data_IF_772418988334
#
_entry.id   IF_772418988334
#
_cell.length_a   1.000
_cell.length_b   1.000
_cell.length_c   1.000
_cell.angle_alpha   90.00
_cell.angle_beta   90.00
_cell.angle_gamma   90.00
#
_symmetry.space_group_name_H-M   'P 1'
#
loop_
_entity.id
_entity.type
_entity.pdbx_description
1 polymer ?
#
# COMPACT_ATOMS: atom_id res chain seq x y z
N UNK A 1 18.29 65.45 10.75
CA UNK A 1 18.85 64.18 10.83
C UNK A 1 17.90 63.10 11.18
N UNK A 2 17.62 62.35 9.55
CA UNK A 2 16.61 60.80 9.71
C UNK A 2 17.40 60.30 8.76
N UNK A 3 18.67 59.28 9.03
CA UNK A 3 19.69 58.77 8.34
C UNK A 3 18.27 57.43 7.49
N UNK A 4 19.04 57.47 6.22
CA UNK A 4 18.39 56.92 5.47
C UNK A 4 17.83 55.44 5.80
N UNK A 5 16.82 54.36 5.82
CA UNK A 5 16.81 52.84 6.75
C UNK A 5 17.34 52.08 5.20
N UNK A 6 18.07 51.80 5.00
CA UNK A 6 18.81 51.19 4.14
C UNK A 6 17.85 50.28 3.40
N UNK A 7 17.03 50.07 2.05
CA UNK A 7 16.58 49.48 1.72
C UNK A 7 16.40 48.01 1.63
N UNK A 8 17.76 47.53 2.16
CA UNK A 8 17.99 46.04 2.65
C UNK A 8 17.76 45.74 4.49
N UNK A 9 17.23 46.85 4.97
CA UNK A 9 16.82 46.90 6.12
C UNK A 9 15.09 46.70 6.19
N UNK A 10 14.59 46.66 5.25
CA UNK A 10 13.18 47.48 4.88
C UNK A 10 12.84 45.69 4.11
N UNK A 11 13.30 45.46 3.46
CA UNK A 11 13.67 43.96 2.69
C UNK A 11 13.27 42.86 3.58
N UNK A 12 14.48 43.37 4.22
CA UNK A 12 14.88 41.91 5.85
C UNK A 12 13.36 41.95 6.03
N UNK A 13 12.92 42.96 7.15
CA UNK A 13 11.46 43.21 7.87
C UNK A 13 10.06 42.63 7.25
N UNK A 14 10.89 42.76 5.58
CA UNK A 14 9.82 42.48 5.20
C UNK A 14 9.20 40.92 5.04
N UNK A 15 10.47 40.19 4.74
CA UNK A 15 11.19 38.56 4.85
C UNK A 15 10.87 38.15 6.17
N UNK A 16 11.10 38.82 7.24
CA UNK A 16 10.57 38.13 8.79
C UNK A 16 9.12 38.56 8.56
N UNK A 17 8.28 39.50 8.29
CA UNK A 17 7.08 39.27 7.96
C UNK A 17 6.47 38.46 7.58
N UNK A 18 6.93 37.79 6.22
CA UNK A 18 6.37 36.99 6.03
C UNK A 18 6.65 35.65 6.12
N UNK A 19 7.71 35.09 6.77
CA UNK A 19 8.04 34.02 7.26
C UNK A 19 6.96 33.84 8.66
N UNK A 20 6.43 35.08 9.38
CA UNK A 20 6.03 34.61 10.14
C UNK A 20 4.34 34.86 10.11
N UNK A 21 4.03 35.18 9.15
CA UNK A 21 2.61 35.35 9.22
C UNK A 21 2.34 33.60 8.49
N UNK A 22 3.22 32.72 7.83
CA UNK A 22 3.29 31.51 6.93
C UNK A 22 2.84 30.28 7.99
N UNK A 23 3.16 31.11 9.33
CA UNK A 23 3.30 30.18 10.82
C UNK A 23 1.61 30.41 11.66
N UNK A 24 1.04 31.40 11.13
CA UNK A 24 0.05 31.98 11.93
C UNK A 24 -1.35 30.96 11.55
N UNK A 25 -1.43 30.42 10.11
CA UNK A 25 -2.81 29.88 10.26
C UNK A 25 -2.99 28.51 11.43
N UNK A 26 -3.39 29.08 12.44
CA UNK A 26 -3.91 27.78 13.32
C UNK A 26 -5.73 27.23 12.61
N UNK A 27 -6.22 26.12 11.97
CA UNK A 27 -7.15 26.09 11.48
C UNK A 27 -7.64 25.82 12.88
N UNK A 28 -9.15 26.02 12.97
CA UNK A 28 -9.68 26.09 14.18
C UNK A 28 -10.07 24.62 14.41
N UNK A 29 -9.64 24.20 15.78
CA UNK A 29 -9.83 22.34 15.54
C UNK A 29 -11.09 22.47 15.87
N UNK A 30 -12.49 21.74 15.06
CA UNK A 30 -13.25 21.23 14.97
C UNK A 30 -13.36 19.96 15.76
N UNK A 31 -14.66 19.82 17.14
CA UNK A 31 -14.93 19.42 17.28
C UNK A 31 -16.39 18.85 17.86
N UNK A 32 -16.77 17.72 18.45
CA UNK A 32 -18.21 17.33 19.05
C UNK A 32 -19.06 17.85 17.57
N UNK A 33 -19.00 16.93 16.76
CA UNK A 33 -19.65 16.93 15.04
C UNK A 33 -20.51 15.60 15.37
N UNK A 34 -21.60 15.52 14.88
CA UNK A 34 -22.67 14.22 14.23
C UNK A 34 -21.32 13.50 13.17
N UNK A 35 -21.57 11.87 13.25
CA UNK A 35 -20.68 10.94 12.63
C UNK A 35 -20.76 11.65 10.95
N UNK A 36 -21.87 12.02 10.49
CA UNK A 36 -22.17 12.19 9.04
C UNK A 36 -21.64 13.22 8.65
N UNK A 37 -21.77 14.23 9.78
CA UNK A 37 -20.44 15.43 9.16
C UNK A 37 -19.00 14.83 9.29
N UNK A 38 -18.59 14.22 10.22
CA UNK A 38 -16.93 14.11 9.56
C UNK A 38 -16.88 13.18 8.71
N UNK A 39 -17.83 12.30 8.42
CA UNK A 39 -17.89 11.26 6.86
C UNK A 39 -18.06 11.79 6.06
N UNK A 40 -19.08 13.21 6.18
CA UNK A 40 -19.32 14.47 4.68
C UNK A 40 -17.96 14.87 4.41
N UNK A 41 -16.95 15.20 5.49
CA UNK A 41 -16.07 16.13 5.81
C UNK A 41 -14.78 15.08 4.29
N UNK A 42 -14.62 14.24 5.33
CA UNK A 42 -13.84 13.35 4.68
C UNK A 42 -13.96 13.14 3.41
N UNK A 43 -15.34 12.41 2.68
CA UNK A 43 -15.74 12.30 1.56
C UNK A 43 -15.06 13.61 0.10
N UNK A 44 -15.47 14.94 1.09
CA UNK A 44 -15.12 15.88 0.39
C UNK A 44 -13.42 16.05 0.45
N UNK A 45 -12.33 15.86 1.28
CA UNK A 45 -11.34 15.86 1.06
C UNK A 45 -10.53 14.68 0.72
N UNK A 46 -10.89 13.51 0.07
CA UNK A 46 -10.62 12.26 -0.63
C UNK A 46 -11.01 12.81 -2.36
N UNK A 47 -12.21 12.98 -1.75
CA UNK A 47 -12.52 13.93 -3.60
C UNK A 47 -11.73 15.10 -4.32
N UNK A 48 -11.24 15.75 -3.16
CA UNK A 48 -10.09 16.73 -3.59
C UNK A 48 -8.64 16.36 -3.64
N UNK A 49 -8.47 14.86 -3.56
CA UNK A 49 -7.19 14.20 -3.47
C UNK A 49 -6.24 14.67 -2.41
N UNK A 50 -7.10 15.05 -1.55
CA UNK A 50 -6.21 15.24 -0.26
C UNK A 50 -6.07 14.03 1.36
N UNK A 51 -5.62 13.22 1.16
CA UNK A 51 -6.05 11.65 2.18
C UNK A 51 -5.45 12.15 3.28
N UNK A 52 -4.19 12.61 3.51
CA UNK A 52 -3.71 13.30 4.67
C UNK A 52 -4.85 13.87 5.81
N UNK A 53 -5.34 15.21 5.15
CA UNK A 53 -6.50 15.49 5.93
C UNK A 53 -7.73 14.47 5.95
N UNK A 54 -7.78 13.68 4.93
CA UNK A 54 -8.79 12.53 5.46
C UNK A 54 -8.74 11.55 6.28
N UNK A 55 -7.58 11.50 6.52
CA UNK A 55 -6.84 10.27 7.62
C UNK A 55 -6.91 11.27 8.75
N UNK A 56 -6.78 12.28 9.50
CA UNK A 56 -7.15 13.56 10.10
C UNK A 56 -8.64 12.87 10.63
N UNK A 57 -9.51 13.43 9.43
CA UNK A 57 -10.72 13.66 9.41
C UNK A 57 -11.49 12.40 10.26
N UNK A 58 -11.00 11.10 9.57
CA UNK A 58 -11.23 9.94 10.11
C UNK A 58 -10.99 9.38 11.56
N UNK A 59 -9.61 10.24 12.02
CA UNK A 59 -9.25 9.79 13.24
C UNK A 59 -10.62 10.62 14.15
N UNK A 60 -11.03 11.80 13.68
CA UNK A 60 -12.49 12.43 14.46
C UNK A 60 -12.97 11.15 14.59
N UNK A 61 -14.03 11.03 13.04
CA UNK A 61 -14.44 9.90 13.17
C UNK A 61 -14.67 8.98 14.27
N UNK A 62 -13.54 8.59 13.92
CA UNK A 62 -13.17 6.88 15.09
C UNK A 62 -13.36 7.17 16.44
N UNK A 63 -13.10 8.60 16.81
CA UNK A 63 -13.03 8.54 18.02
C UNK A 63 -13.91 9.32 18.58
N UNK A 64 -14.35 10.21 18.54
CA UNK A 64 -15.79 10.66 18.73
C UNK A 64 -16.95 9.59 18.74
N UNK A 65 -16.93 8.88 17.72
CA UNK A 65 -18.19 8.17 16.91
C UNK A 65 -17.54 6.37 16.99
N UNK A 66 -17.26 6.05 17.68
CA UNK A 66 -16.66 4.37 17.24
C UNK A 66 -17.01 3.40 17.03
N UNK A 67 -18.74 3.35 17.39
CA UNK A 67 -19.51 2.39 17.25
C UNK A 67 -20.60 3.48 15.72
N UNK A 68 -20.24 4.14 14.73
CA UNK A 68 -21.28 4.30 13.44
C UNK A 68 -21.06 3.87 12.85
N UNK A 69 -22.32 3.49 12.35
CA UNK A 69 -21.98 2.84 10.90
C UNK A 69 -21.64 3.27 9.86
N UNK A 70 -20.78 4.25 9.73
CA UNK A 70 -19.90 4.90 8.85
C UNK A 70 -18.75 4.52 8.71
N UNK A 71 -18.03 3.94 9.98
CA UNK A 71 -16.90 3.28 10.09
C UNK A 71 -16.63 2.28 9.26
N UNK A 72 -16.87 1.52 8.82
CA UNK A 72 -17.00 0.26 8.15
C UNK A 72 -16.34 0.72 6.68
N UNK A 73 -17.73 1.34 6.13
CA UNK A 73 -17.42 2.19 4.87
C UNK A 73 -15.97 3.53 4.59
N UNK A 74 -16.16 4.50 5.68
CA UNK A 74 -15.09 5.29 5.94
C UNK A 74 -13.62 4.48 5.33
N UNK A 75 -13.06 3.44 6.35
CA UNK A 75 -12.10 2.92 5.95
C UNK A 75 -11.44 2.34 4.94
N UNK A 76 -13.04 1.49 4.25
CA UNK A 76 -12.78 0.97 2.70
C UNK A 76 -12.34 2.19 1.59
N UNK A 77 -12.89 3.15 1.89
CA UNK A 77 -12.96 4.65 1.13
C UNK A 77 -11.48 5.13 1.12
N UNK A 78 -10.84 4.83 2.31
CA UNK A 78 -9.13 5.04 2.57
C UNK A 78 -8.37 4.54 1.60
N UNK A 79 -8.77 2.79 2.15
CA UNK A 79 -7.92 2.42 2.08
C UNK A 79 -7.58 2.19 -0.06
N UNK A 80 -8.87 2.23 -0.43
CA UNK A 80 -8.91 2.76 -2.20
C UNK A 80 -8.25 3.94 -2.54
N UNK A 81 -8.24 4.64 -2.13
CA UNK A 81 -7.56 5.94 -1.95
C UNK A 81 -5.89 6.03 -1.74
N UNK A 82 -5.27 5.19 -0.63
CA UNK A 82 -4.15 4.91 -0.57
C UNK A 82 -3.68 4.03 -1.66
N UNK A 83 -4.17 2.71 -1.89
CA UNK A 83 -4.28 2.09 -3.12
C UNK A 83 -3.84 2.89 -4.66
N UNK A 84 -4.44 3.89 -4.87
CA UNK A 84 -4.58 4.87 -5.88
C UNK A 84 -3.30 5.60 -5.79
N UNK A 85 -2.95 6.09 -4.61
CA UNK A 85 -1.84 7.10 -4.36
C UNK A 85 -0.06 5.72 -4.09
N UNK A 86 -0.55 4.87 -3.96
CA UNK A 86 0.69 3.57 -3.87
C UNK A 86 0.94 3.46 -3.06
N UNK A 87 0.24 3.87 -1.43
CA UNK A 87 0.45 4.04 -0.61
C UNK A 87 0.12 2.20 0.28
N UNK A 88 0.68 1.25 -0.32
CA UNK A 88 0.54 -0.17 -0.19
C UNK A 88 0.61 -0.11 1.70
N UNK A 89 1.30 0.15 2.07
CA UNK A 89 1.42 0.45 3.48
C UNK A 89 0.49 0.63 4.43
N UNK A 90 -0.35 1.80 3.91
CA UNK A 90 -0.57 2.64 4.65
C UNK A 90 -2.05 2.09 4.55
N UNK A 91 -2.55 1.56 3.35
CA UNK A 91 -3.48 0.82 2.96
C UNK A 91 -3.79 -0.51 3.53
N UNK A 92 -2.58 -1.73 3.77
CA UNK A 92 -2.75 -2.42 4.97
C UNK A 92 -2.97 -2.56 6.23
N UNK A 93 -2.30 -1.00 6.60
CA UNK A 93 -2.72 -1.10 7.67
C UNK A 93 -4.07 -0.71 8.03
N UNK A 94 -5.00 -0.06 7.81
CA UNK A 94 -6.01 0.11 7.90
C UNK A 94 -7.06 -1.29 7.26
N UNK A 95 -6.72 -1.67 6.57
CA UNK A 95 -7.30 -3.62 6.11
C UNK A 95 -7.25 -4.18 7.15
N UNK A 96 -5.49 -4.14 8.07
CA UNK A 96 -5.85 -5.09 9.20
C UNK A 96 -6.65 -4.57 10.65
N UNK A 97 -6.63 -3.13 10.58
CA UNK A 97 -8.14 -2.66 11.45
C UNK A 97 -9.67 -2.81 10.98
N UNK A 98 -9.80 -2.74 9.73
CA UNK A 98 -10.56 -3.55 9.27
C UNK A 98 -11.29 -4.89 9.43
N UNK A 99 -10.41 -5.93 9.23
CA UNK A 99 -10.29 -7.01 9.24
C UNK A 99 -10.59 -7.38 10.64
N UNK A 100 -9.63 -6.98 11.45
CA UNK A 100 -10.12 -7.19 12.91
C UNK A 100 -11.57 -7.05 13.76
N UNK A 101 -11.55 -5.45 13.08
CA UNK A 101 -12.95 -5.39 13.93
C UNK A 101 -14.17 -6.11 13.24
N UNK A 102 -14.29 -5.93 11.85
CA UNK A 102 -15.52 -5.94 10.70
C UNK A 102 -14.90 -7.82 10.14
N UNK A 103 -14.62 -8.81 10.97
CA UNK A 103 -14.04 -9.88 10.31
C UNK A 103 -15.40 -11.04 10.45
N UNK A 104 -17.11 -10.56 10.16
CA UNK A 104 -17.50 -11.20 10.46
C UNK A 104 -18.85 -10.18 9.10
N UNK A 105 -18.59 -8.80 8.39
CA UNK A 105 -18.89 -7.92 7.56
C UNK A 105 -18.90 -8.83 6.70
N UNK A 106 -20.38 -8.37 5.74
CA UNK A 106 -20.69 -8.75 4.38
C UNK A 106 -19.61 -8.58 3.29
N UNK A 107 -19.28 -7.36 3.62
CA UNK A 107 -17.51 -6.84 2.87
C UNK A 107 -16.18 -7.23 3.32
N UNK A 108 -16.21 -8.41 4.12
CA UNK A 108 -15.02 -8.89 4.53
C UNK A 108 -14.00 -9.80 3.60
N UNK A 109 -14.97 -10.49 2.76
CA UNK A 109 -14.40 -10.81 1.58
C UNK A 109 -13.33 -10.37 0.14
N UNK A 110 -14.16 -9.07 0.65
CA UNK A 110 -13.52 -7.41 -0.75
C UNK A 110 -12.55 -6.86 0.36
N UNK A 111 -12.48 -7.26 1.55
CA UNK A 111 -11.24 -6.80 2.47
C UNK A 111 -9.90 -7.14 2.40
N UNK A 112 -10.24 -8.45 2.27
CA UNK A 112 -9.19 -9.94 2.26
C UNK A 112 -8.50 -9.62 0.77
N UNK A 113 -9.33 -9.46 -0.09
CA UNK A 113 -9.05 -9.31 -1.47
C UNK A 113 -8.10 -7.99 -1.73
N UNK A 114 -8.58 -6.84 -1.33
CA UNK A 114 -8.13 -5.59 -1.28
C UNK A 114 -6.81 -5.66 -0.50
N UNK A 115 -6.30 -6.31 0.72
CA UNK A 115 -4.79 -6.96 1.20
C UNK A 115 -4.07 -7.40 0.42
N UNK A 116 -4.91 -8.81 -0.41
CA UNK A 116 -3.72 -9.22 -1.52
C UNK A 116 -3.14 -8.30 -2.41
N UNK A 117 -4.76 -7.64 -3.18
CA UNK A 117 -4.21 -6.21 -4.03
C UNK A 117 -3.33 -5.69 -3.73
N UNK A 118 -3.27 -5.30 -2.43
CA UNK A 118 -2.59 -4.17 -2.03
C UNK A 118 -1.01 -4.52 -1.98
N UNK A 119 -0.79 -5.67 -1.26
CA UNK A 119 0.72 -7.01 -1.52
C UNK A 119 1.30 -6.73 -2.37
N UNK A 120 0.04 -7.08 -3.49
CA UNK A 120 0.77 -7.64 -4.92
C UNK A 120 1.05 -5.95 -5.61
N UNK A 121 0.85 -5.14 -5.52
CA UNK A 121 0.60 -3.52 -6.11
C UNK A 121 2.30 -3.35 -5.08
N UNK A 122 2.35 -3.45 -4.18
CA UNK A 122 3.50 -3.03 -3.70
C UNK A 122 4.89 -3.87 -4.07
N UNK A 123 4.95 -4.66 -4.62
CA UNK A 123 6.11 -5.08 -5.47
C UNK A 123 7.00 -4.31 -6.30
N UNK A 124 8.04 -3.51 -5.61
CA UNK A 124 8.67 -2.33 -6.56
C UNK A 124 9.87 -3.05 -7.91
N UNK A 125 10.22 -4.28 -6.81
CA UNK A 125 11.39 -4.86 -7.60
C UNK A 125 11.75 -5.86 -7.79
N UNK A 126 11.68 -6.36 -8.98
CA UNK A 126 12.02 -8.07 -9.54
C UNK A 126 12.87 -8.79 -8.53
N UNK A 127 13.06 -9.70 -7.91
CA UNK A 127 13.97 -10.78 -7.05
C UNK A 127 14.43 -9.72 -5.58
N UNK A 128 13.58 -9.30 -5.10
CA UNK A 128 12.95 -8.38 -4.00
C UNK A 128 11.64 -8.91 -3.59
N UNK A 129 12.40 -9.38 -1.89
CA UNK A 129 11.08 -9.00 -0.83
C UNK A 129 10.38 -10.96 -1.31
N UNK A 130 10.90 -11.66 -1.03
CA UNK A 130 10.70 -13.09 -1.11
C UNK A 130 9.33 -13.67 -0.14
N UNK A 131 9.42 -12.58 1.06
CA UNK A 131 8.99 -12.94 2.12
C UNK A 131 7.54 -12.68 1.69
N UNK A 132 7.06 -11.34 1.45
CA UNK A 132 5.69 -10.85 0.57
C UNK A 132 5.41 -11.47 -0.24
N UNK A 133 5.92 -12.07 -1.29
CA UNK A 133 5.34 -13.21 -2.11
C UNK A 133 4.80 -14.39 -1.48
N UNK A 134 5.64 -14.74 -0.42
CA UNK A 134 5.05 -16.32 -0.17
C UNK A 134 4.17 -16.15 1.15
N UNK A 135 4.05 -14.76 1.52
CA UNK A 135 2.82 -14.36 2.71
C UNK A 135 1.81 -14.39 1.73
N UNK A 136 2.21 -13.56 0.71
CA UNK A 136 0.57 -13.01 -0.26
C UNK A 136 0.09 -14.52 -0.57
N UNK A 137 1.25 -15.43 -1.41
CA UNK A 137 0.53 -16.90 -1.79
C UNK A 137 -0.12 -17.48 -0.67
N UNK A 138 0.31 -17.46 0.27
CA UNK A 138 -0.37 -17.63 1.80
C UNK A 138 -1.91 -17.12 1.97
N UNK A 139 -1.84 -16.05 2.08
CA UNK A 139 -3.30 -15.43 2.03
C UNK A 139 -4.19 -15.16 0.98
N UNK A 140 -3.76 -15.87 -0.59
CA UNK A 140 -4.65 -16.41 -1.45
C UNK A 140 -5.13 -17.43 -1.18
N UNK A 141 -4.16 -18.61 -0.51
CA UNK A 141 -4.63 -20.20 -0.36
C UNK A 141 -6.12 -19.94 1.15
N UNK A 142 -5.30 -19.21 2.23
CA UNK A 142 -6.76 -18.41 3.02
C UNK A 142 -8.46 -18.43 2.08
N UNK A 143 -7.72 -16.88 1.19
CA UNK A 143 -9.06 -16.40 0.35
C UNK A 143 -9.75 -17.45 -0.26
N UNK A 144 -8.88 -18.08 -0.97
CA UNK A 144 -9.57 -18.85 -2.04
C UNK A 144 -10.39 -20.74 -1.04
N UNK A 145 -9.76 -20.75 0.18
CA UNK A 145 -10.38 -22.07 0.91
C UNK A 145 -11.46 -21.57 1.64
N UNK A 146 -11.39 -20.20 1.95
CA UNK A 146 -12.45 -19.78 3.50
C UNK A 146 -13.67 -19.00 2.42
N UNK A 147 -13.17 -18.14 1.05
CA UNK A 147 -14.66 -17.45 0.34
C UNK A 147 -14.60 -17.90 -1.01
N UNK A 148 -15.00 -18.77 -1.00
CA UNK A 148 -15.33 -19.66 -2.62
C UNK A 148 -16.36 -19.59 -3.62
N UNK A 149 -17.25 -18.77 -2.79
CA UNK A 149 -18.63 -17.80 -3.74
C UNK A 149 -18.02 -16.29 -3.87
N UNK A 150 -16.60 -15.84 -3.70
CA UNK A 150 -16.68 -14.50 -3.11
C UNK A 150 -16.62 -13.90 -5.15
N UNK A 151 -17.25 -13.18 -5.67
CA UNK A 151 -17.03 -12.40 -6.67
C UNK A 151 -15.64 -11.72 -6.89
N UNK A 152 -14.89 -11.49 -5.82
CA UNK A 152 -13.71 -11.24 -6.51
C UNK A 152 -12.40 -12.72 -6.84
N UNK A 153 -13.10 -13.73 -6.59
CA UNK A 153 -11.87 -15.09 -6.63
C UNK A 153 -12.08 -14.67 -8.41
N UNK A 154 -12.13 -14.41 -9.28
CA UNK A 154 -11.30 -14.15 -10.43
C UNK A 154 -10.19 -13.43 -10.47
N UNK A 155 -10.37 -12.39 -10.01
CA UNK A 155 -8.97 -11.15 -9.67
C UNK A 155 -8.12 -11.88 -8.86
N UNK A 156 -8.29 -12.36 -7.69
CA UNK A 156 -7.50 -13.30 -6.67
C UNK A 156 -6.78 -14.75 -7.36
N UNK A 157 -7.62 -15.07 -8.23
CA UNK A 157 -6.46 -16.19 -9.38
C UNK A 157 -5.73 -15.32 -10.31
N UNK A 158 -5.69 -14.30 -10.77
CA UNK A 158 -5.03 -13.53 -11.88
C UNK A 158 -3.89 -13.38 -10.70
N UNK A 159 -4.04 -12.55 -10.09
CA UNK A 159 -3.07 -11.83 -8.57
C UNK A 159 -2.16 -13.30 -8.61
N UNK A 160 -2.69 -14.52 -8.16
CA UNK A 160 -2.22 -16.09 -7.67
C UNK A 160 -1.27 -16.53 -8.84
N UNK A 161 -1.82 -16.30 -10.11
CA UNK A 161 -0.83 -17.00 -10.98
C UNK A 161 0.18 -15.71 -11.71
N UNK A 162 0.22 -14.70 -11.40
CA UNK A 162 1.35 -13.51 -11.50
C UNK A 162 2.21 -13.94 -10.33
N UNK A 163 1.71 -14.22 -9.13
CA UNK A 163 2.66 -14.55 -8.09
C UNK A 163 3.02 -15.54 -7.98
N UNK A 164 2.88 -16.61 -8.29
CA UNK A 164 3.72 -18.07 -9.48
C UNK A 164 4.59 -17.92 -9.99
N UNK A 165 4.41 -17.22 -11.12
CA UNK A 165 5.54 -16.57 -12.44
C UNK A 165 6.34 -16.27 -11.66
N UNK A 166 6.25 -15.11 -10.92
CA UNK A 166 7.59 -14.09 -9.85
C UNK A 166 8.14 -15.13 -9.58
N UNK A 167 7.51 -16.03 -8.38
CA UNK A 167 8.11 -17.12 -7.69
C UNK A 167 8.87 -18.06 -8.27
N UNK A 168 8.89 -18.38 -9.94
CA UNK A 168 9.38 -19.26 -9.82
C UNK A 168 10.33 -18.76 -10.98
N UNK A 169 10.84 -17.58 -11.39
CA UNK A 169 11.42 -17.12 -11.86
C UNK A 169 12.67 -16.57 -10.55
N UNK A 170 11.89 -16.01 -9.31
CA UNK A 170 12.88 -15.74 -8.42
C UNK A 170 14.12 -17.27 -7.28
N UNK A 171 13.14 -18.29 -8.03
CA UNK A 171 13.77 -19.13 -7.69
C UNK A 171 14.76 -19.57 -8.17
N UNK A 172 14.55 -19.63 -10.04
CA UNK A 172 15.17 -19.96 -10.43
C UNK A 172 16.35 -18.95 -10.29
N UNK A 173 16.47 -17.51 -10.72
CA UNK A 173 17.53 -16.75 -10.41
C UNK A 173 18.16 -17.15 -8.96
N UNK A 174 17.63 -17.38 -7.82
CA UNK A 174 18.17 -18.34 -6.90
C UNK A 174 19.35 -19.45 -6.95
N UNK A 175 19.00 -20.16 -8.16
CA UNK A 175 19.57 -21.45 -8.64
C UNK A 175 20.72 -21.43 -9.34
N UNK A 176 20.76 -20.01 -10.32
CA UNK A 176 21.42 -19.93 -10.48
C UNK A 176 22.81 -18.95 -9.93
N UNK A 177 22.46 -18.10 -9.20
CA UNK A 177 23.32 -17.47 -8.31
C UNK A 177 24.19 -18.46 -7.58
N UNK A 178 23.40 -19.42 -6.91
CA UNK A 178 23.93 -20.87 -6.37
C UNK A 178 25.04 -21.30 -7.54
N UNK A 179 24.75 -21.72 -8.88
CA UNK A 179 25.41 -21.87 -9.72
C UNK A 179 27.04 -21.23 -9.93
N UNK A 180 26.95 -20.12 -10.27
CA UNK A 180 27.94 -18.71 -9.93
C UNK A 180 28.76 -18.89 -8.67
N UNK A 181 28.42 -19.75 -7.56
CA UNK A 181 29.17 -19.81 -6.66
C UNK A 181 29.62 -21.19 -6.26
N UNK A 182 29.83 -22.09 -6.81
CA UNK A 182 30.02 -23.36 -6.85
C UNK A 182 29.47 -24.13 -6.08
N UNK A 183 28.08 -23.74 -5.24
CA UNK A 183 27.06 -24.28 -4.28
C UNK A 183 26.23 -25.61 -4.92
N UNK A 184 26.17 -26.56 -5.78
CA UNK A 184 25.62 -27.82 -5.86
C UNK A 184 24.38 -28.13 -5.52
N UNK A 185 24.59 -28.51 -4.28
CA UNK A 185 23.72 -28.62 -3.30
C UNK A 185 22.14 -27.89 -2.96
N UNK A 186 22.63 -26.56 -2.67
CA UNK A 186 21.91 -25.33 -3.03
C UNK A 186 21.21 -24.83 -4.21
N UNK A 187 22.12 -25.40 -5.31
CA UNK A 187 21.21 -25.10 -6.29
C UNK A 187 20.44 -25.83 -6.70
N UNK A 188 20.63 -27.17 -6.83
CA UNK A 188 19.78 -28.38 -6.88
C UNK A 188 18.81 -28.58 -5.66
N UNK A 189 18.59 -27.70 -4.87
CA UNK A 189 17.58 -27.36 -4.19
C UNK A 189 16.43 -26.49 -4.77
N UNK A 190 16.65 -25.23 -5.28
CA UNK A 190 16.08 -24.21 -6.04
C UNK A 190 15.50 -24.76 -7.37
N UNK A 191 16.11 -25.26 -8.25
CA UNK A 191 15.64 -26.11 -9.15
C UNK A 191 14.57 -26.95 -9.34
N UNK A 192 15.06 -27.77 -8.12
CA UNK A 192 13.65 -28.30 -7.85
C UNK A 192 12.41 -28.10 -7.11
N UNK A 193 12.76 -26.70 -6.44
CA UNK A 193 11.41 -26.05 -6.19
C UNK A 193 10.86 -24.99 -7.74
N UNK A 194 11.88 -24.97 -8.74
CA UNK A 194 11.03 -24.51 -10.03
C UNK A 194 10.48 -25.50 -10.78
N UNK A 195 10.80 -26.72 -10.44
CA UNK A 195 10.29 -28.19 -10.99
C UNK A 195 8.74 -28.86 -10.93
N UNK A 196 8.68 -27.96 -9.37
CA UNK A 196 7.38 -27.87 -8.91
C UNK A 196 6.41 -26.93 -9.07
N UNK A 197 6.67 -25.81 -9.57
CA UNK A 197 6.04 -24.97 -9.93
C UNK A 197 4.81 -25.90 -10.92
N UNK A 198 4.04 -25.27 -10.18
CA UNK A 198 2.71 -25.31 -11.50
C UNK A 198 2.66 -24.64 -13.21
N UNK A 199 3.78 -24.02 -12.96
CA UNK A 199 3.73 -23.20 -14.20
C UNK A 199 4.68 -23.69 -14.77
N UNK A 200 4.97 -24.07 -16.08
CA UNK A 200 6.34 -24.54 -17.00
C UNK A 200 7.05 -23.03 -16.97
N UNK A 201 8.46 -23.56 -16.02
CA UNK A 201 9.27 -22.46 -16.39
C UNK A 201 9.64 -21.42 -17.83
N UNK A 202 9.52 -22.31 -18.67
CA UNK A 202 9.79 -22.10 -20.04
C UNK A 202 8.82 -21.22 -20.93
N UNK A 203 7.75 -21.15 -20.40
CA UNK A 203 6.84 -20.36 -20.91
C UNK A 203 6.97 -18.42 -19.76
N UNK A 204 7.57 -18.61 -19.04
CA UNK A 204 7.70 -17.35 -18.22
C UNK A 204 8.45 -16.47 -19.06
N UNK A 205 7.83 -15.43 -19.54
CA UNK A 205 8.50 -13.94 -19.69
C UNK A 205 9.50 -13.18 -19.27
N UNK A 206 10.96 -13.55 -19.18
CA UNK A 206 11.91 -13.12 -18.87
C UNK A 206 11.63 -11.50 -17.99
N UNK A 207 12.45 -11.22 -16.93
CA UNK A 207 12.23 -9.86 -16.38
C UNK A 207 13.12 -9.34 -17.46
N UNK A 208 12.41 -8.00 -17.51
CA UNK A 208 12.72 -6.75 -18.11
C UNK A 208 13.65 -5.83 -17.33
N UNK A 209 14.94 -6.09 -17.35
CA UNK A 209 15.80 -5.15 -16.19
C UNK A 209 16.80 -3.74 -17.24
N UNK A 210 16.27 -2.83 -16.34
CA UNK A 210 16.89 -2.01 -17.45
C UNK A 210 19.08 -1.88 -17.56
N UNK A 211 19.56 -1.11 -18.40
CA UNK A 211 20.99 -2.01 -18.52
C UNK A 211 21.37 -1.22 -17.22
N UNK A 212 20.86 -0.03 -16.73
CA UNK A 212 21.84 0.83 -15.38
C UNK A 212 21.96 -0.41 -14.39
N UNK A 213 20.50 -0.73 -13.89
CA UNK A 213 20.59 -2.15 -13.38
C UNK A 213 21.19 -3.15 -13.03
N UNK A 214 21.11 -3.49 -14.37
CA UNK A 214 21.38 -5.31 -14.92
C UNK A 214 23.32 -5.25 -14.07
N UNK A 215 23.66 -4.17 -13.31
CA UNK A 215 25.34 -4.79 -12.66
C UNK A 215 24.80 -5.00 -11.13
N UNK A 216 23.30 -4.50 -10.55
CA UNK A 216 23.50 -5.15 -9.59
C UNK A 216 22.28 -6.01 -9.12
N UNK A 217 21.81 -6.48 -10.22
CA UNK A 217 20.87 -7.93 -10.31
C UNK A 217 21.42 -8.71 -10.61
#
# INVERSE_FOLDING_TARGET
MIKSLKFKNLLLIACTAFVLSACSSKEEEEYNKPALYWYNKMMKQIASGDLDKADDTYTSLESEHRNSPFIPSAILILVNGHIDEEEYALANFYLDEYIKRFGLSKDIDYARYLKIKANFLGFKYQFRDQQLIDETITQIQEFKSKYKNSPYMPLVDTINSRLFMAKASFDNEIAELYIRRDKEAAAAFYEQKVKESWINPAEIEPVKVPFYRSIFE
#
